data_IF_494615945378
#
_entry.id   IF_494615945378
#
_cell.length_a   1.000
_cell.length_b   1.000
_cell.length_c   1.000
_cell.angle_alpha   90.00
_cell.angle_beta   90.00
_cell.angle_gamma   90.00
#
_symmetry.space_group_name_H-M   'P 1'
#
loop_
_entity.id
_entity.type
_entity.pdbx_description
1 polymer ?
#
# COMPACT_ATOMS: atom_id res chain seq x y z
N UNK A 1 -14.11 -1.35 12.12
CA UNK A 1 -12.58 -1.59 11.27
C UNK A 1 -13.81 -1.96 10.47
N UNK A 2 -13.16 -2.25 9.09
CA UNK A 2 -13.76 -2.43 7.96
C UNK A 2 -14.58 -3.64 8.19
N UNK A 3 -13.64 -4.53 8.48
CA UNK A 3 -14.58 -6.59 8.38
C UNK A 3 -15.79 -5.68 9.54
N UNK A 4 -15.89 -4.81 10.71
CA UNK A 4 -17.04 -4.87 11.76
C UNK A 4 -18.27 -4.25 11.21
N UNK A 5 -17.71 -3.38 10.09
CA UNK A 5 -18.65 -2.97 9.43
C UNK A 5 -19.21 -3.13 7.85
N UNK A 6 -18.41 -4.58 7.66
CA UNK A 6 -18.66 -5.53 6.68
C UNK A 6 -18.55 -4.69 5.08
N UNK A 7 -17.22 -3.91 5.62
CA UNK A 7 -16.49 -3.27 3.95
C UNK A 7 -15.81 -4.12 3.82
N UNK A 8 -15.49 -4.56 2.62
CA UNK A 8 -14.88 -5.51 1.60
C UNK A 8 -13.53 -4.80 1.76
N UNK A 9 -12.52 -5.31 1.90
CA UNK A 9 -11.14 -4.91 1.85
C UNK A 9 -9.93 -6.50 1.96
N UNK A 10 -8.71 -5.52 0.76
CA UNK A 10 -7.84 -6.72 1.19
C UNK A 10 -6.57 -6.37 0.62
N UNK A 11 -5.54 -6.85 1.23
CA UNK A 11 -3.80 -6.89 1.04
C UNK A 11 -3.25 -7.66 0.04
N UNK A 12 -3.08 -7.31 -1.03
CA UNK A 12 -2.52 -8.10 -1.91
C UNK A 12 -1.00 -7.76 -2.13
N UNK A 13 0.05 -8.94 -2.00
CA UNK A 13 0.86 -9.03 -2.06
C UNK A 13 1.77 -9.48 -3.08
N UNK A 14 2.68 -8.90 -3.94
CA UNK A 14 3.25 -9.36 -5.23
C UNK A 14 4.24 -10.70 -4.87
N UNK A 15 3.86 -11.91 -5.33
CA UNK A 15 4.70 -12.91 -5.02
C UNK A 15 4.29 -13.78 -3.68
N UNK A 16 3.50 -13.65 -3.19
CA UNK A 16 2.59 -13.96 -2.07
C UNK A 16 2.88 -15.39 -2.12
N UNK A 17 1.68 -16.43 -2.64
CA UNK A 17 2.18 -17.58 -3.15
C UNK A 17 3.11 -18.12 -2.98
N UNK A 18 4.03 -17.94 -3.75
CA UNK A 18 5.39 -18.44 -3.88
C UNK A 18 6.24 -17.85 -2.38
N UNK A 19 6.26 -16.89 -1.77
CA UNK A 19 6.70 -16.71 -0.57
C UNK A 19 6.02 -17.73 0.80
N UNK A 20 4.64 -17.64 0.21
CA UNK A 20 4.30 -18.70 1.28
C UNK A 20 4.98 -19.73 1.32
N UNK A 21 5.00 -20.35 -0.22
CA UNK A 21 5.45 -22.19 -0.22
C UNK A 21 7.19 -21.97 0.02
N UNK A 22 7.62 -20.94 -0.46
CA UNK A 22 9.21 -21.04 -0.13
C UNK A 22 9.57 -20.57 1.23
N UNK A 23 8.71 -19.87 2.67
CA UNK A 23 8.36 -20.02 3.83
C UNK A 23 8.26 -21.34 4.46
N UNK A 24 7.19 -22.05 3.74
CA UNK A 24 7.25 -23.62 4.69
C UNK A 24 8.78 -24.66 3.96
N UNK A 25 9.20 -24.45 3.78
CA UNK A 25 10.76 -25.41 3.22
C UNK A 25 11.24 -25.52 4.72
N UNK A 26 11.85 -26.26 4.86
CA UNK A 26 12.68 -26.98 5.48
C UNK A 26 13.87 -25.85 5.97
N UNK A 27 14.13 -25.45 7.32
CA UNK A 27 15.12 -24.30 7.95
C UNK A 27 16.46 -24.62 7.55
N UNK A 28 17.01 -26.08 6.77
CA UNK A 28 18.29 -25.98 6.37
C UNK A 28 18.47 -25.88 4.98
N UNK A 29 17.35 -25.73 4.67
CA UNK A 29 17.18 -25.38 2.63
C UNK A 29 17.43 -23.84 2.65
N UNK A 30 18.25 -23.34 1.67
CA UNK A 30 18.29 -22.35 1.13
C UNK A 30 17.02 -22.01 0.35
N UNK A 31 16.18 -20.38 0.81
CA UNK A 31 15.23 -19.67 0.34
C UNK A 31 15.68 -19.66 -0.71
N UNK A 32 14.40 -19.64 -1.94
CA UNK A 32 14.44 -19.27 -3.49
C UNK A 32 13.25 -18.14 -3.71
N UNK A 33 13.07 -17.87 -3.25
CA UNK A 33 11.67 -16.95 -2.91
C UNK A 33 11.86 -15.42 -2.52
N UNK A 34 12.20 -16.02 -0.95
CA UNK A 34 12.55 -15.03 0.22
C UNK A 34 13.17 -14.33 0.55
N UNK A 35 13.88 -12.67 0.05
CA UNK A 35 15.16 -12.21 0.06
C UNK A 35 16.07 -13.02 -0.96
N UNK A 36 15.12 -13.96 -1.79
CA UNK A 36 16.74 -14.10 -2.69
C UNK A 36 16.98 -13.05 -3.76
N UNK A 37 18.35 -12.77 -4.65
CA UNK A 37 18.66 -12.14 -5.32
C UNK A 37 18.94 -12.86 -6.76
N UNK A 38 18.77 -14.15 -6.54
CA UNK A 38 18.95 -15.13 -7.40
C UNK A 38 18.12 -14.13 -9.27
N UNK A 39 18.90 -14.60 -10.16
CA UNK A 39 18.35 -13.59 -11.68
C UNK A 39 16.67 -14.56 -11.43
N UNK A 40 16.14 -13.79 -12.32
CA UNK A 40 14.60 -13.83 -12.02
C UNK A 40 13.82 -14.31 -11.10
N UNK A 41 13.89 -13.90 -9.32
CA UNK A 41 13.38 -14.82 -8.49
C UNK A 41 12.67 -13.16 -8.07
N UNK A 42 11.48 -13.54 -7.33
CA UNK A 42 10.38 -12.50 -7.06
C UNK A 42 11.28 -11.80 -6.03
N UNK A 43 12.04 -11.88 -5.64
CA UNK A 43 12.37 -11.37 -4.20
C UNK A 43 11.54 -11.27 -2.89
N UNK A 44 10.54 -11.94 -2.64
CA UNK A 44 9.51 -12.03 -1.57
C UNK A 44 9.93 -11.05 -0.72
N UNK A 45 9.45 -10.46 0.07
CA UNK A 45 10.08 -8.97 1.02
C UNK A 45 8.38 -9.49 2.48
N UNK A 46 8.63 -10.70 3.23
CA UNK A 46 7.88 -10.77 4.21
C UNK A 46 7.36 -9.63 5.53
N UNK A 47 8.86 -8.65 5.62
CA UNK A 47 8.81 -8.01 6.61
C UNK A 47 7.58 -7.13 5.76
N UNK A 48 7.43 -6.38 4.86
CA UNK A 48 6.54 -5.67 4.23
C UNK A 48 5.41 -5.81 4.25
N UNK A 49 4.91 -7.34 4.65
CA UNK A 49 3.10 -7.66 5.11
C UNK A 49 2.88 -7.20 6.34
N UNK A 50 2.27 -5.97 6.77
CA UNK A 50 2.08 -5.45 8.25
C UNK A 50 1.10 -6.98 8.52
N UNK A 51 0.36 -7.26 8.40
CA UNK A 51 -0.57 -8.30 8.95
C UNK A 51 -0.29 -9.38 9.63
N UNK A 52 1.20 -9.35 9.18
CA UNK A 52 2.05 -10.61 9.89
C UNK A 52 1.95 -10.59 10.96
N UNK A 53 2.39 -9.55 11.63
CA UNK A 53 2.37 -9.01 12.80
C UNK A 53 1.20 -9.12 13.54
N UNK A 54 0.02 -9.21 13.21
CA UNK A 54 -1.44 -9.59 14.39
C UNK A 54 -1.84 -10.86 14.48
N UNK A 55 -2.28 -11.38 15.56
CA UNK A 55 -2.20 -12.84 15.68
C UNK A 55 -3.66 -12.91 14.76
N UNK A 56 -4.41 -12.19 14.47
CA UNK A 56 -5.65 -12.53 13.86
C UNK A 56 -5.55 -13.04 12.30
N UNK A 57 -4.70 -12.40 12.36
CA UNK A 57 -3.80 -13.09 10.30
C UNK A 57 -2.56 -14.02 10.73
N UNK A 58 -2.54 -14.68 12.00
CA UNK A 58 -1.85 -16.03 11.73
C UNK A 58 -2.01 -17.16 10.81
N UNK A 59 -0.84 -17.55 10.48
CA UNK A 59 -1.37 -18.53 9.30
C UNK A 59 -2.08 -19.60 9.65
N UNK A 60 -3.52 -19.90 8.40
CA UNK A 60 -4.49 -20.57 9.01
C UNK A 60 -5.59 -20.70 9.49
N UNK A 61 -5.57 -19.13 9.84
CA UNK A 61 -6.59 -18.10 9.99
C UNK A 61 -7.69 -17.79 8.86
N UNK A 62 -9.44 -18.23 9.11
CA UNK A 62 -9.96 -17.49 8.27
C UNK A 62 -9.96 -15.73 7.53
N UNK A 63 -9.38 -15.18 8.59
CA UNK A 63 -9.27 -13.96 8.39
C UNK A 63 -8.02 -13.49 7.26
N UNK A 64 -6.61 -14.50 7.11
CA UNK A 64 -5.38 -14.60 6.25
C UNK A 64 -6.32 -14.73 5.28
N UNK A 65 -6.99 -16.43 5.40
CA UNK A 65 -7.67 -16.29 3.58
C UNK A 65 -8.40 -15.48 3.05
N UNK A 66 -8.84 -15.24 4.08
CA UNK A 66 -9.73 -13.84 3.14
C UNK A 66 -9.15 -12.52 2.57
N UNK A 67 -8.85 -12.44 3.55
CA UNK A 67 -8.21 -10.73 3.23
C UNK A 67 -6.31 -10.93 2.47
N UNK A 68 -5.66 -11.93 2.67
CA UNK A 68 -4.44 -11.58 2.22
C UNK A 68 -3.91 -12.13 0.99
N UNK A 69 -4.01 -11.99 -0.19
CA UNK A 69 -3.96 -12.33 -1.17
C UNK A 69 -2.72 -11.90 -2.55
N UNK A 70 -2.55 -12.71 -3.27
CA UNK A 70 -1.25 -12.80 -4.17
C UNK A 70 -1.48 -11.33 -5.28
N UNK A 71 -0.46 -10.54 -6.00
CA UNK A 71 -0.53 -9.57 -6.76
C UNK A 71 -1.29 -10.57 -7.84
N UNK A 72 -1.03 -11.25 -8.80
CA UNK A 72 -1.48 -11.67 -9.25
C UNK A 72 -3.37 -12.04 -9.74
N UNK A 73 -3.72 -11.79 -8.12
CA UNK A 73 -4.74 -12.14 -7.82
C UNK A 73 -5.74 -10.62 -7.74
N UNK A 74 -4.52 -9.56 -7.47
CA UNK A 74 -5.14 -8.32 -7.87
C UNK A 74 -5.74 -7.93 -9.06
N UNK A 75 -4.49 -8.11 -10.02
CA UNK A 75 -4.70 -7.63 -11.76
C UNK A 75 -6.04 -8.28 -12.24
N UNK A 76 -6.28 -10.02 -11.98
CA UNK A 76 -7.28 -10.16 -12.31
C UNK A 76 -8.59 -9.06 -11.93
N UNK A 77 -8.46 -9.03 -10.67
CA UNK A 77 -9.66 -8.15 -9.70
C UNK A 77 -10.00 -6.71 -10.55
N UNK A 78 -8.67 -6.26 -10.91
CA UNK A 78 -8.47 -5.27 -11.11
C UNK A 78 -9.57 -5.35 -12.80
N UNK A 79 -8.70 -6.46 -13.53
CA UNK A 79 -9.79 -6.37 -15.01
C UNK A 79 -10.98 -7.05 -15.07
N UNK A 80 -11.74 -7.91 -14.09
CA UNK A 80 -12.77 -8.34 -13.92
C UNK A 80 -14.09 -7.11 -12.93
N UNK A 81 -13.25 -6.03 -13.23
CA UNK A 81 -13.97 -5.01 -11.90
C UNK A 81 -14.37 -5.86 -10.54
N UNK A 82 -13.66 -6.76 -10.16
CA UNK A 82 -13.98 -7.27 -8.51
C UNK A 82 -13.28 -6.95 -7.61
N UNK A 83 -12.79 -5.75 -7.72
CA UNK A 83 -11.91 -4.92 -6.59
C UNK A 83 -12.57 -4.81 -4.83
N UNK A 84 -12.50 -5.60 -3.84
CA UNK A 84 -12.95 -5.04 -2.59
C UNK A 84 -12.95 -3.18 -2.71
N UNK A 85 -14.02 -2.91 -2.17
CA UNK A 85 -14.03 -1.14 -1.24
C UNK A 85 -12.63 -0.36 -1.12
N UNK A 86 -11.57 -1.22 0.03
CA UNK A 86 -10.39 -1.05 0.12
C UNK A 86 -9.24 -1.97 -0.36
N UNK A 87 -8.86 -1.42 -0.90
CA UNK A 87 -7.58 -2.30 -1.39
C UNK A 87 -5.97 -1.76 -1.49
N UNK A 88 -5.25 -2.58 -0.96
CA UNK A 88 -3.52 -2.15 -0.40
C UNK A 88 -3.07 -3.25 -1.69
N UNK A 89 -1.75 -2.69 -2.51
CA UNK A 89 -0.96 -3.03 -2.95
C UNK A 89 0.23 -3.27 -2.59
N UNK A 90 1.36 -4.43 -2.95
CA UNK A 90 2.45 -4.07 -2.71
C UNK A 90 3.09 -4.97 -3.69
N UNK A 91 3.73 -3.97 -4.70
CA UNK A 91 4.45 -4.90 -5.72
C UNK A 91 5.99 -6.02 -5.26
N UNK A 92 5.98 -6.81 -6.05
CA UNK A 92 6.76 -7.74 -5.97
C UNK A 92 8.10 -7.03 -6.19
N UNK A 93 9.12 -7.58 -5.04
CA UNK A 93 10.24 -6.93 -4.33
C UNK A 93 11.04 -6.30 -5.44
N UNK A 94 11.47 -7.13 -6.72
CA UNK A 94 12.12 -6.47 -7.50
C UNK A 94 11.55 -4.96 -8.41
N UNK A 95 10.00 -5.02 -8.21
CA UNK A 95 9.47 -3.65 -8.62
C UNK A 95 8.97 -2.79 -7.98
N UNK A 96 9.79 -2.39 -6.34
CA UNK A 96 9.52 -1.47 -5.50
C UNK A 96 10.18 -0.59 -5.56
N UNK A 97 11.03 -0.39 -6.22
CA UNK A 97 11.78 1.11 -6.28
C UNK A 97 12.91 0.94 -5.02
N UNK A 98 12.84 0.15 -4.31
CA UNK A 98 13.87 0.32 -2.94
C UNK A 98 14.96 -0.14 -3.53
N UNK A 99 15.90 0.77 -2.81
CA UNK A 99 17.37 0.99 -2.80
C UNK A 99 18.35 -0.12 -3.01
N UNK A 100 19.42 -0.15 -3.83
CA UNK A 100 20.02 -1.27 -3.54
C UNK A 100 19.87 -2.54 -3.91
N UNK A 101 18.69 -2.91 -4.54
CA UNK A 101 18.07 -4.32 -4.88
C UNK A 101 17.38 -4.00 -5.88
N UNK A 102 16.31 -2.87 -6.45
CA UNK A 102 15.79 -2.37 -7.58
C UNK A 102 16.49 -1.15 -8.06
N UNK A 103 15.73 -1.07 -9.19
CA UNK A 103 15.68 0.58 -10.00
C UNK A 103 14.49 1.44 -10.13
N UNK A 104 14.59 2.25 -10.41
CA UNK A 104 13.48 3.70 -10.68
C UNK A 104 12.29 2.75 -11.98
N UNK A 105 13.30 2.27 -13.29
CA UNK A 105 12.68 2.42 -14.57
C UNK A 105 11.36 1.48 -14.57
N UNK A 106 11.74 -0.13 -13.96
CA UNK A 106 11.27 -0.68 -13.67
C UNK A 106 9.91 -1.11 -12.66
N UNK A 107 10.16 -0.01 -12.21
CA UNK A 107 9.25 0.38 -10.80
C UNK A 107 8.26 1.48 -11.44
N UNK A 108 8.62 1.91 -11.88
CA UNK A 108 8.03 3.47 -12.97
C UNK A 108 7.47 2.69 -13.98
N UNK A 109 7.51 1.72 -14.57
CA UNK A 109 7.12 1.03 -15.74
C UNK A 109 5.69 0.00 -15.07
N UNK A 110 5.86 -0.83 -13.91
CA UNK A 110 5.38 -1.58 -13.13
C UNK A 110 4.03 -0.02 -12.71
N UNK A 111 4.20 0.97 -12.15
CA UNK A 111 3.33 1.52 -11.60
C UNK A 111 2.43 2.28 -12.86
N UNK A 112 2.53 2.25 -14.04
CA UNK A 112 2.04 2.83 -15.92
C UNK A 112 1.41 1.52 -16.01
N UNK A 113 1.78 0.45 -15.73
CA UNK A 113 1.20 -0.89 -16.16
C UNK A 113 -0.29 -1.15 -15.09
N UNK A 114 -0.20 -0.88 -14.03
CA UNK A 114 -1.21 -1.38 -13.00
C UNK A 114 -2.15 -0.08 -13.13
N UNK A 115 -1.88 1.21 -13.07
CA UNK A 115 -2.47 2.27 -13.01
C UNK A 115 -3.38 2.50 -15.21
N UNK A 116 -2.83 2.01 -15.95
CA UNK A 116 -2.96 1.79 -16.85
C UNK A 116 -4.52 0.77 -17.04
N UNK A 117 -4.18 -0.67 -16.27
CA UNK A 117 -5.00 -1.43 -15.89
C UNK A 117 -6.63 -0.50 -15.63
N UNK A 118 -6.22 -0.55 -14.33
CA UNK A 118 -7.31 0.42 -13.41
C UNK A 118 -7.74 1.10 -13.76
N UNK A 119 -7.45 2.21 -14.98
CA UNK A 119 -8.17 3.17 -15.77
C UNK A 119 -9.36 2.25 -16.44
N UNK A 120 -8.71 0.74 -17.26
CA UNK A 120 -9.79 0.06 -18.03
C UNK A 120 -11.15 -0.61 -17.40
N UNK A 121 -11.03 -0.36 -15.75
CA UNK A 121 -11.02 -1.42 -15.29
C UNK A 121 -12.65 -0.91 -14.94
N UNK A 122 -13.91 -2.04 -15.50
CA UNK A 122 -15.16 -1.05 -14.81
C UNK A 122 -15.39 -0.67 -14.28
N UNK A 123 -14.54 -0.48 -12.98
CA UNK A 123 -14.84 0.07 -11.47
C UNK A 123 -14.45 1.75 -11.59
N UNK A 124 -12.93 2.13 -12.88
CA UNK A 124 -12.82 3.57 -12.74
C UNK A 124 -13.19 4.55 -12.16
N UNK A 125 -14.87 4.60 -13.18
CA UNK A 125 -15.26 6.02 -12.44
C UNK A 125 -15.68 6.01 -11.12
N UNK A 126 -15.63 5.01 -10.24
CA UNK A 126 -15.62 5.43 -8.66
C UNK A 126 -14.34 4.93 -8.07
N UNK A 127 -12.84 5.29 -8.47
CA UNK A 127 -11.96 4.99 -8.34
C UNK A 127 -10.55 5.86 -7.59
N UNK A 128 -10.67 5.94 -6.32
CA UNK A 128 -9.65 6.88 -6.15
C UNK A 128 -7.77 5.49 -5.84
N UNK A 129 -6.97 6.30 -6.51
CA UNK A 129 -5.55 5.27 -6.53
C UNK A 129 -4.75 6.17 -5.70
N UNK A 130 -4.10 5.97 -4.75
CA UNK A 130 -3.03 6.64 -3.99
C UNK A 130 -1.48 5.59 -4.94
N UNK A 131 -0.83 6.65 -4.89
CA UNK A 131 0.24 5.91 -5.20
C UNK A 131 1.50 6.22 -4.17
N UNK A 132 2.48 5.78 -3.35
CA UNK A 132 2.95 6.50 -1.92
C UNK A 132 3.78 5.60 -1.77
N UNK A 133 5.05 5.92 -0.86
CA UNK A 133 5.68 5.04 -0.59
C UNK A 133 5.72 4.91 1.13
N UNK A 134 6.19 3.78 1.53
CA UNK A 134 6.86 3.29 3.20
C UNK A 134 7.60 4.24 4.08
N UNK A 135 8.81 4.58 2.84
CA UNK A 135 9.97 5.19 3.49
C UNK A 135 10.82 5.93 2.79
N UNK A 136 11.93 6.94 2.75
CA UNK A 136 12.45 7.54 2.05
C UNK A 136 13.76 6.93 1.51
N UNK A 137 13.91 5.92 1.39
CA UNK A 137 15.42 5.38 0.97
C UNK A 137 16.66 5.56 2.00
N UNK A 138 16.32 6.63 2.32
CA UNK A 138 17.57 7.05 3.21
C UNK A 138 18.14 8.56 2.04
N UNK A 139 17.11 8.44 1.58
CA UNK A 139 17.78 9.56 0.80
C UNK A 139 17.15 11.15 1.50
N UNK A 140 18.53 12.11 1.27
CA UNK A 140 18.36 13.28 1.72
C UNK A 140 17.16 13.99 1.35
N UNK A 141 16.29 14.51 2.34
CA UNK A 141 15.52 15.64 1.64
C UNK A 141 15.58 16.88 2.55
N UNK A 142 15.18 18.08 2.19
CA UNK A 142 15.59 19.49 2.63
C UNK A 142 14.84 19.76 3.72
N UNK A 143 13.08 19.28 3.95
CA UNK A 143 12.71 20.04 4.91
C UNK A 143 12.59 18.86 6.09
N UNK A 144 12.83 19.42 7.13
CA UNK A 144 13.30 18.67 8.28
C UNK A 144 11.56 17.99 8.82
N UNK A 145 11.61 16.89 9.18
CA UNK A 145 10.30 16.26 9.52
C UNK A 145 9.56 16.84 10.73
N UNK A 146 7.84 16.81 10.54
CA UNK A 146 7.34 17.60 11.49
C UNK A 146 7.48 17.09 12.83
N UNK A 147 7.46 18.41 13.70
CA UNK A 147 8.04 18.39 15.73
C UNK A 147 6.89 18.95 16.57
N UNK A 148 6.67 18.26 17.01
CA UNK A 148 5.63 18.84 18.34
C UNK A 148 4.66 17.74 18.87
N UNK A 149 3.96 17.95 19.80
CA UNK A 149 2.51 17.06 20.42
C UNK A 149 1.61 17.00 19.03
N UNK A 150 1.25 15.89 18.86
CA UNK A 150 0.14 15.58 18.01
C UNK A 150 0.55 15.68 16.33
N UNK A 151 2.11 16.25 15.97
CA UNK A 151 2.26 15.47 14.95
C UNK A 151 3.45 14.96 15.01
N UNK A 152 4.16 15.06 16.00
CA UNK A 152 5.16 13.74 15.92
C UNK A 152 5.30 12.77 17.40
N UNK A 153 5.75 11.41 17.08
CA UNK A 153 6.20 10.34 17.88
C UNK A 153 7.39 9.67 17.18
N UNK A 154 7.43 8.76 18.37
CA UNK A 154 8.79 7.81 18.17
C UNK A 154 8.52 7.16 16.55
N UNK A 155 7.31 6.89 16.08
CA UNK A 155 7.40 6.64 14.84
C UNK A 155 6.81 7.13 13.73
N UNK A 156 7.13 8.40 13.41
CA UNK A 156 7.43 9.44 12.68
C UNK A 156 6.50 10.89 12.77
N UNK A 157 6.30 11.61 11.95
CA UNK A 157 6.57 11.55 10.72
C UNK A 157 8.00 11.14 10.75
N UNK A 158 8.61 10.55 9.43
CA UNK A 158 9.73 10.88 9.55
C UNK A 158 9.93 11.74 8.02
N UNK A 159 10.83 11.51 7.21
CA UNK A 159 11.03 12.11 6.23
C UNK A 159 10.68 12.31 5.30
N UNK A 160 10.13 12.96 4.11
CA UNK A 160 9.00 13.28 3.43
C UNK A 160 9.45 12.25 2.40
N UNK A 161 8.05 11.87 1.71
CA UNK A 161 7.94 10.86 0.74
C UNK A 161 6.57 11.03 -0.18
N UNK A 162 7.15 10.98 -1.56
CA UNK A 162 6.18 11.01 -2.68
C UNK A 162 5.08 10.42 -2.52
N UNK A 163 4.39 11.20 -2.87
CA UNK A 163 2.69 10.66 -3.17
C UNK A 163 1.46 11.32 -4.41
N UNK A 164 1.27 10.61 -4.82
CA UNK A 164 0.27 10.82 -6.19
C UNK A 164 -0.95 10.10 -6.06
N UNK A 165 -1.89 11.37 -6.18
CA UNK A 165 -3.34 10.64 -6.54
C UNK A 165 -3.54 10.90 -8.19
N UNK A 166 -4.35 9.19 -8.44
CA UNK A 166 -4.80 9.48 -9.74
C UNK A 166 -6.30 8.69 -9.16
N UNK A 167 -7.52 9.72 -10.01
CA UNK A 167 -8.59 9.55 -9.97
C UNK A 167 -9.79 10.00 -10.84
N UNK A 168 -10.69 9.85 -10.81
CA UNK A 168 -11.57 10.94 -11.55
C UNK A 168 -12.19 11.94 -10.58
N UNK A 169 -11.71 11.99 -9.62
CA UNK A 169 -12.29 12.72 -8.26
C UNK A 169 -11.06 13.92 -8.05
N UNK A 170 -9.56 13.47 -8.68
CA UNK A 170 -8.41 14.05 -8.19
C UNK A 170 -8.61 15.38 -8.88
N UNK A 171 -8.56 16.48 -8.16
CA UNK A 171 -8.02 18.14 -8.70
C UNK A 171 -7.21 17.94 -9.83
N UNK A 172 -7.41 18.13 -11.06
CA UNK A 172 -6.47 18.17 -11.99
C UNK A 172 -5.05 19.09 -11.80
N UNK A 173 -3.93 19.09 -11.84
CA UNK A 173 -2.41 19.55 -12.21
C UNK A 173 -2.33 21.10 -10.94
N UNK A 174 -3.24 20.12 -9.85
CA UNK A 174 -2.71 20.67 -8.35
C UNK A 174 -2.17 20.12 -7.50
N UNK A 175 -1.12 20.59 -6.49
CA UNK A 175 -0.13 20.61 -5.64
C UNK A 175 -1.00 20.74 -4.32
N UNK A 176 -1.87 19.83 -3.62
CA UNK A 176 -1.62 19.79 -2.32
C UNK A 176 -0.45 19.86 -1.22
N UNK A 177 -0.72 20.91 -0.68
CA UNK A 177 0.57 21.60 0.57
C UNK A 177 -0.39 21.40 1.93
N UNK A 178 -1.28 20.40 2.07
CA UNK A 178 -1.77 20.36 3.66
C UNK A 178 -0.73 19.03 3.91
N UNK A 179 -0.62 19.29 5.37
CA UNK A 179 0.82 18.32 6.28
C UNK A 179 -0.03 16.97 6.10
N UNK A 180 0.66 16.00 5.57
CA UNK A 180 -0.31 14.67 5.58
C UNK A 180 1.08 13.95 5.97
N UNK A 181 0.78 12.05 6.34
CA UNK A 181 1.71 11.24 7.03
C UNK A 181 0.97 9.76 6.22
N UNK A 182 1.67 8.74 6.30
CA UNK A 182 1.33 7.50 6.29
C UNK A 182 -0.42 7.32 6.70
N UNK A 183 -0.67 7.75 7.80
CA UNK A 183 -1.87 7.83 8.71
C UNK A 183 -2.82 8.24 7.92
N UNK A 184 -2.88 9.30 7.00
CA UNK A 184 -3.58 10.16 6.07
C UNK A 184 -5.00 9.28 5.80
N UNK A 185 -3.91 8.44 5.00
CA UNK A 185 -4.67 7.33 3.90
C UNK A 185 -5.49 6.84 4.65
N UNK A 186 -5.25 6.59 6.47
CA UNK A 186 -6.20 5.48 7.09
C UNK A 186 -7.05 6.73 7.95
N UNK A 187 -6.95 8.30 7.77
CA UNK A 187 -8.37 8.83 8.16
C UNK A 187 -9.18 8.63 6.58
N UNK A 188 -8.44 9.06 5.35
CA UNK A 188 -9.57 8.80 4.69
C UNK A 188 -10.41 7.99 4.31
N UNK A 189 -10.09 6.96 4.74
CA UNK A 189 -11.09 5.32 4.79
C UNK A 189 -11.74 5.62 6.12
N UNK A 190 -10.95 6.08 6.96
CA UNK A 190 -12.13 6.09 8.19
C UNK A 190 -13.09 7.31 7.92
N UNK A 191 -12.96 8.34 7.32
CA UNK A 191 -14.01 9.13 7.18
C UNK A 191 -15.30 8.46 6.14
N UNK A 192 -14.54 8.47 5.08
CA UNK A 192 -15.44 7.46 3.84
C UNK A 192 -16.35 6.21 4.19
N UNK A 193 -15.78 5.45 5.56
CA UNK A 193 -16.82 4.27 5.88
C UNK A 193 -17.45 4.53 7.26
N UNK A 194 -17.30 5.96 7.82
CA UNK A 194 -17.47 6.24 9.08
C UNK A 194 -17.49 5.17 9.95
N UNK A 195 -15.67 4.98 10.18
CA UNK A 195 -15.53 3.98 11.61
C UNK A 195 -14.70 5.00 12.00
N UNK A 196 -14.41 4.07 13.25
CA UNK A 196 -13.67 4.48 14.22
C UNK A 196 -12.51 4.99 13.74
N UNK A 197 -11.48 6.01 14.66
CA UNK A 197 -10.05 6.29 14.46
C UNK A 197 -9.38 5.66 15.24
N UNK A 198 -8.07 4.80 14.28
CA UNK A 198 -7.30 4.01 14.98
C UNK A 198 -6.25 4.57 16.04
N UNK A 199 -5.87 3.48 16.81
CA UNK A 199 -5.05 4.42 17.66
C UNK A 199 -3.78 4.87 16.76
N UNK A 200 -2.73 6.13 16.95
CA UNK A 200 -1.61 6.32 16.66
C UNK A 200 -2.19 7.55 15.48
N UNK A 201 -3.23 7.67 14.84
CA UNK A 201 -3.56 8.74 13.79
C UNK A 201 -3.13 9.88 14.51
N UNK A 202 -2.26 10.38 13.63
CA UNK A 202 -2.57 11.99 13.98
C UNK A 202 -3.27 12.61 14.03
N UNK A 203 -3.94 13.49 14.84
CA UNK A 203 -5.23 14.98 14.70
C UNK A 203 -4.54 15.66 13.81
N UNK A 204 -3.15 16.23 14.16
CA UNK A 204 -2.68 17.28 13.16
C UNK A 204 -2.25 17.14 11.62
N UNK A 205 -2.62 15.84 11.34
CA UNK A 205 -2.18 15.57 9.64
C UNK A 205 -3.79 15.41 8.94
N UNK A 206 -3.68 16.05 7.61
CA UNK A 206 -4.63 16.29 6.49
C UNK A 206 -5.38 14.55 6.46
N UNK A 207 -6.18 14.53 5.97
CA UNK A 207 -6.93 13.10 5.87
C UNK A 207 -7.43 13.08 4.29
N UNK A 208 -6.43 13.58 3.71
CA UNK A 208 -6.25 13.94 1.84
C UNK A 208 -7.49 14.27 1.23
N UNK A 209 -8.55 14.64 1.61
CA UNK A 209 -9.54 15.22 1.28
C UNK A 209 -9.31 16.68 0.44
N UNK A 210 -8.61 17.36 0.94
CA UNK A 210 -8.47 18.82 0.05
C UNK A 210 -8.16 18.44 -1.54
N UNK A 211 -7.45 17.28 -1.88
CA UNK A 211 -6.80 16.68 -2.98
C UNK A 211 -7.66 16.22 -3.84
N UNK A 212 -9.02 16.04 -3.43
CA UNK A 212 -10.62 16.17 -4.29
C UNK A 212 -11.38 17.06 -4.75
N UNK A 213 -12.06 16.81 -6.19
CA UNK A 213 -13.00 17.59 -6.06
C UNK A 213 -14.29 16.82 -6.68
N UNK A 214 -14.70 16.49 -5.56
CA UNK A 214 -16.34 15.23 -5.65
C UNK A 214 -17.93 15.83 -6.27
N UNK A 215 -17.01 16.91 -6.76
CA UNK A 215 -18.17 17.83 -7.36
C UNK A 215 -18.31 18.21 -8.74
N UNK A 216 -17.13 17.54 -9.65
CA UNK A 216 -16.50 17.26 -11.10
C UNK A 216 -17.11 16.59 -11.67
#
# INVERSE_FOLDING_TARGET
TLSAKEVGWAWYSGGWSLGLADGTRPPDEKRKVIYTRADGAPYFVPHHQPFNYQARFAPGTPDRAAHLKDGEDLLRDIDQGSLPAVTFYKPVGHLTEHPSYTDLISGDAHIDEVLGRLRRSPQWDGMVVIVTYDENGGFWDHVPPPRGPGSGDRFGPGSRIATVIVSPFARQGFVDKTSYDTTSILKFITRRFALEPLPGVRPQMGDLTSAFDFSQ
#
